data_IF_918616390247
#
_entry.id   IF_918616390247
#
_cell.length_a   1.000
_cell.length_b   1.000
_cell.length_c   1.000
_cell.angle_alpha   90.00
_cell.angle_beta   90.00
_cell.angle_gamma   90.00
#
_symmetry.space_group_name_H-M   'P 1'
#
loop_
_entity.id
_entity.type
_entity.pdbx_description
1 polymer ?
#
# COMPACT_ATOMS: atom_id res chain seq x y z
N UNK A 1 2.14 16.75 -35.66
CA UNK A 1 2.73 15.75 -34.17
C UNK A 1 2.27 16.98 -32.84
N UNK A 2 0.78 16.67 -32.41
CA UNK A 2 0.68 16.76 -30.98
C UNK A 2 1.49 16.25 -29.88
N UNK A 3 2.63 16.28 -29.56
CA UNK A 3 3.43 15.96 -28.34
C UNK A 3 2.53 16.17 -27.65
N UNK A 4 1.41 15.24 -26.60
CA UNK A 4 0.98 14.90 -25.63
C UNK A 4 2.28 15.52 -24.66
N UNK A 5 2.08 16.73 -23.99
CA UNK A 5 3.08 17.35 -22.66
C UNK A 5 2.20 16.64 -21.38
N UNK A 6 2.70 15.25 -21.17
CA UNK A 6 2.25 14.88 -20.01
C UNK A 6 3.80 15.36 -18.71
N UNK A 7 2.97 15.96 -18.08
CA UNK A 7 3.69 16.22 -16.57
C UNK A 7 4.50 15.15 -16.39
N UNK A 8 5.58 14.93 -16.48
CA UNK A 8 6.26 13.78 -15.58
C UNK A 8 5.97 13.18 -14.09
N UNK A 9 5.89 14.62 -13.72
CA UNK A 9 6.30 14.41 -11.94
C UNK A 9 5.21 13.93 -11.48
N UNK A 10 3.66 13.66 -11.73
CA UNK A 10 2.94 13.18 -10.76
C UNK A 10 2.07 12.52 -11.38
N UNK A 11 1.41 11.22 -11.39
CA UNK A 11 0.51 10.81 -11.57
C UNK A 11 -0.98 10.16 -10.14
N UNK A 12 -1.48 10.86 -10.48
CA UNK A 12 -3.31 11.21 -9.85
C UNK A 12 -3.38 9.70 -9.77
N UNK A 13 -4.15 8.89 -8.78
CA UNK A 13 -4.70 7.74 -9.16
C UNK A 13 -5.76 7.42 -8.15
N UNK A 14 -7.11 8.10 -8.46
CA UNK A 14 -8.51 8.34 -7.66
C UNK A 14 -9.34 7.02 -7.94
N UNK A 15 -9.15 5.78 -6.96
CA UNK A 15 -10.13 4.71 -6.91
C UNK A 15 -11.12 4.33 -6.35
N UNK A 16 -12.06 4.01 -6.38
CA UNK A 16 -13.15 3.03 -5.54
C UNK A 16 -12.30 1.68 -4.80
N UNK A 17 -11.85 1.43 -4.19
CA UNK A 17 -11.49 0.10 -3.89
C UNK A 17 -12.27 -0.95 -3.93
N UNK A 18 -12.64 -1.98 -4.48
CA UNK A 18 -14.00 -3.06 -4.53
C UNK A 18 -13.51 -3.28 -3.19
N UNK A 19 -14.93 -3.77 -2.29
CA UNK A 19 -15.01 -4.60 -1.47
C UNK A 19 -14.53 -5.88 -1.19
N UNK A 20 -14.05 -6.67 -2.19
CA UNK A 20 -12.70 -7.65 -2.50
C UNK A 20 -11.72 -7.02 -2.98
N UNK A 21 -11.41 -6.14 -2.52
CA UNK A 21 -10.52 -5.79 -3.27
C UNK A 21 -9.17 -6.09 -2.08
N UNK A 22 -7.82 -7.02 -2.22
CA UNK A 22 -7.11 -7.36 -1.45
C UNK A 22 -5.79 -7.31 -2.01
N UNK A 23 -4.95 -5.95 -1.72
CA UNK A 23 -3.74 -6.09 -2.09
C UNK A 23 -2.80 -6.90 -0.72
N UNK A 24 -1.99 -7.47 -1.69
CA UNK A 24 -1.64 -9.30 -0.94
C UNK A 24 -0.31 -9.26 -0.34
N UNK A 25 0.21 -8.35 -0.92
CA UNK A 25 1.38 -8.89 -1.09
C UNK A 25 2.59 -7.47 -0.92
N UNK A 26 3.46 -7.29 -0.20
CA UNK A 26 4.47 -5.90 -0.10
C UNK A 26 5.28 -5.85 -1.56
N UNK A 27 5.03 -4.50 -2.26
CA UNK A 27 5.40 -4.22 -3.29
C UNK A 27 6.50 -2.86 -2.89
N UNK A 28 7.38 -2.60 -3.83
CA UNK A 28 7.86 -1.47 -3.84
C UNK A 28 7.77 -0.66 -5.27
N UNK A 29 7.81 0.64 -5.72
CA UNK A 29 8.02 1.34 -6.70
C UNK A 29 9.16 2.97 -6.52
N UNK A 30 9.37 3.25 -7.76
CA UNK A 30 10.52 3.94 -8.09
C UNK A 30 10.13 5.12 -7.76
N UNK A 31 8.98 5.87 -7.19
CA UNK A 31 8.28 7.19 -7.06
C UNK A 31 8.33 7.06 -5.48
N UNK A 32 7.77 8.24 -4.98
CA UNK A 32 7.09 8.25 -3.88
C UNK A 32 5.92 8.29 -3.90
N UNK A 33 4.82 7.70 -2.97
CA UNK A 33 3.50 7.70 -2.82
C UNK A 33 3.03 8.09 -1.76
N UNK A 34 1.94 9.64 -2.18
CA UNK A 34 1.15 10.08 -1.02
C UNK A 34 -0.34 9.30 -1.10
N UNK A 35 -0.49 8.83 -0.04
CA UNK A 35 -2.14 7.45 0.07
C UNK A 35 -2.72 8.66 0.48
N UNK A 36 -4.14 8.86 0.54
CA UNK A 36 -5.25 9.82 1.36
C UNK A 36 -6.88 8.95 1.22
N UNK A 37 -7.20 8.66 2.45
CA UNK A 37 -8.10 7.84 2.53
C UNK A 37 -9.77 8.35 2.49
N UNK A 38 -10.32 8.20 1.59
CA UNK A 38 -11.25 9.34 1.44
C UNK A 38 -12.67 8.79 1.67
N UNK A 39 -12.33 7.38 2.34
CA UNK A 39 -13.51 6.50 2.99
C UNK A 39 -13.35 5.37 3.28
N UNK A 40 -13.63 4.55 4.67
CA UNK A 40 -13.27 3.43 4.99
C UNK A 40 -12.11 3.04 5.71
N UNK A 41 -11.29 2.60 5.79
CA UNK A 41 -10.30 1.63 7.00
C UNK A 41 -9.91 0.96 6.02
N UNK A 42 -8.45 1.18 6.14
CA UNK A 42 -7.25 0.62 5.45
C UNK A 42 -6.48 0.19 6.42
N UNK A 43 -5.61 -1.32 6.98
CA UNK A 43 -4.17 -1.19 7.41
C UNK A 43 -3.32 -1.19 6.40
N UNK A 44 -2.48 -0.18 6.70
CA UNK A 44 -1.03 0.23 5.87
C UNK A 44 -0.36 -0.12 6.40
N UNK A 45 0.86 -1.44 6.23
CA UNK A 45 2.21 -1.54 6.49
C UNK A 45 3.41 -0.87 5.98
N UNK A 46 4.17 -0.78 6.49
CA UNK A 46 5.63 0.18 5.76
C UNK A 46 6.66 -0.01 6.30
N UNK A 47 7.38 -1.32 6.04
CA UNK A 47 8.54 -1.74 6.90
C UNK A 47 7.80 -3.02 7.88
N UNK A 48 8.98 -2.54 9.22
CA UNK A 48 8.30 -3.42 10.17
C UNK A 48 7.14 -2.38 11.03
N UNK A 49 6.65 -1.30 10.17
CA UNK A 49 5.24 -0.48 11.09
C UNK A 49 4.33 -0.76 10.44
N UNK A 50 3.65 -0.74 11.39
CA UNK A 50 1.83 -0.78 11.09
C UNK A 50 1.01 0.56 11.28
N UNK A 51 0.11 0.48 10.52
CA UNK A 51 -0.96 2.44 11.12
C UNK A 51 -2.27 1.46 10.68
N UNK A 52 -3.12 1.80 11.39
CA UNK A 52 -4.39 1.33 10.97
C UNK A 52 -4.74 3.27 10.60
N UNK A 53 -5.48 3.16 9.01
CA UNK A 53 -5.67 4.50 8.40
C UNK A 53 -7.58 4.28 8.40
N UNK A 54 -8.26 5.40 8.22
CA UNK A 54 -9.48 5.50 8.59
C UNK A 54 -9.36 6.92 7.79
N UNK A 55 -10.86 6.93 7.42
CA UNK A 55 -11.23 8.35 6.61
C UNK A 55 -10.31 9.32 7.34
N UNK A 56 -9.83 10.48 6.66
CA UNK A 56 -8.89 11.72 6.42
C UNK A 56 -7.36 11.39 6.68
N UNK A 57 -6.97 9.94 6.80
CA UNK A 57 -5.40 9.60 6.77
C UNK A 57 -5.06 9.75 5.83
N UNK A 58 -3.57 10.74 5.64
CA UNK A 58 -2.56 10.87 4.47
C UNK A 58 -1.47 9.58 5.07
N UNK A 59 -0.81 9.20 4.05
CA UNK A 59 0.40 8.74 4.52
C UNK A 59 1.19 8.94 3.47
N UNK A 60 2.47 9.26 3.37
CA UNK A 60 3.74 9.45 2.62
C UNK A 60 4.43 7.99 2.38
N UNK A 61 5.05 7.50 1.28
CA UNK A 61 5.70 6.23 1.38
C UNK A 61 6.77 6.44 0.77
N UNK A 62 7.95 6.44 1.21
CA UNK A 62 9.00 7.01 0.12
C UNK A 62 9.34 5.31 -0.68
N UNK A 63 9.80 6.61 -2.22
CA UNK A 63 10.68 5.43 -3.45
C UNK A 63 11.02 4.05 -2.47
N UNK A 64 11.27 3.10 -3.16
CA UNK A 64 11.76 1.83 -3.11
C UNK A 64 11.64 1.08 -1.67
N UNK A 65 10.21 1.89 -0.63
CA UNK A 65 10.28 1.34 0.53
C UNK A 65 8.87 -0.04 0.32
N UNK A 66 9.40 -1.21 0.90
CA UNK A 66 8.60 -1.66 0.95
C UNK A 66 6.80 -1.34 1.76
N UNK A 67 5.87 -1.91 1.37
CA UNK A 67 4.60 -1.50 2.07
C UNK A 67 3.21 -2.42 1.33
N UNK A 68 2.60 -2.18 1.59
CA UNK A 68 0.76 -2.81 1.23
C UNK A 68 0.09 -2.72 2.33
N UNK A 69 -1.45 -2.26 1.26
CA UNK A 69 -2.09 -2.14 1.79
C UNK A 69 -3.57 -2.85 1.91
N UNK A 70 -3.89 -3.20 3.18
CA UNK A 70 -5.31 -3.97 3.21
C UNK A 70 -6.47 -3.11 3.58
N UNK A 71 -7.58 -4.03 2.92
CA UNK A 71 -8.58 -2.64 3.25
C UNK A 71 -9.81 -4.05 4.25
N UNK A 72 -10.43 -3.33 4.84
CA UNK A 72 -11.68 -4.14 5.34
C UNK A 72 -12.74 -4.86 4.60
N UNK A 73 -12.80 -5.67 4.83
CA UNK A 73 -14.21 -5.88 3.66
C UNK A 73 -15.72 -5.82 4.33
N UNK A 74 -16.51 -5.40 3.22
CA UNK A 74 -18.05 -4.90 3.98
C UNK A 74 -17.95 -3.50 3.47
N UNK A 75 -17.01 -2.45 3.71
CA UNK A 75 -16.94 -1.13 3.70
C UNK A 75 -16.53 -0.72 1.97
N UNK A 76 -17.26 0.49 1.85
CA UNK A 76 -16.96 1.54 0.69
C UNK A 76 -15.46 1.94 1.14
N UNK A 77 -14.43 1.18 0.56
CA UNK A 77 -13.06 2.08 0.85
C UNK A 77 -13.02 3.17 -0.85
N UNK A 78 -12.50 4.23 -0.55
CA UNK A 78 -12.30 4.90 -1.18
C UNK A 78 -10.59 5.70 -0.93
N UNK A 79 -9.65 5.69 -2.02
CA UNK A 79 -8.80 6.02 -1.86
C UNK A 79 -8.13 6.95 -3.10
N UNK A 80 -7.38 7.82 -2.68
CA UNK A 80 -6.70 8.87 -4.16
C UNK A 80 -5.27 8.42 -3.59
N UNK A 81 -4.66 8.13 -4.43
CA UNK A 81 -2.58 7.62 -4.58
C UNK A 81 -2.55 8.96 -5.57
N UNK A 82 -1.47 9.82 -4.74
CA UNK A 82 -0.78 10.61 -5.92
C UNK A 82 1.06 9.79 -5.95
N UNK A 83 1.96 9.64 -7.12
CA UNK A 83 2.81 9.48 -7.21
C UNK A 83 3.37 10.37 -7.58
N UNK A 84 4.93 10.86 -7.89
CA UNK A 84 5.44 12.12 -7.27
C UNK A 84 6.91 11.84 -7.09
N UNK A 85 7.82 12.54 -8.25
CA UNK A 85 9.37 12.19 -8.41
C UNK A 85 10.28 12.79 -7.17
N UNK A 86 11.28 12.86 -6.59
CA UNK A 86 12.57 13.53 -5.51
C UNK A 86 12.09 14.62 -5.69
N UNK A 87 12.08 15.45 -6.92
CA UNK A 87 12.16 16.37 -7.55
C UNK A 87 11.57 17.34 -6.77
N UNK A 88 10.34 17.19 -6.78
CA UNK A 88 8.94 18.26 -6.15
C UNK A 88 9.25 17.97 -4.56
N UNK A 89 10.71 17.80 -4.23
CA UNK A 89 10.82 17.89 -2.99
C UNK A 89 11.76 18.83 -2.94
N UNK A 90 12.54 19.07 -3.84
CA UNK A 90 13.69 19.83 -3.71
C UNK A 90 13.36 21.14 -3.17
N UNK A 91 12.32 21.93 -3.60
CA UNK A 91 11.68 22.75 -3.74
C UNK A 91 11.79 23.44 -2.20
N UNK A 92 11.23 22.40 -1.26
CA UNK A 92 11.38 22.39 0.39
C UNK A 92 12.16 22.67 0.95
N UNK A 93 13.39 21.96 0.70
CA UNK A 93 14.65 21.96 0.88
C UNK A 93 15.06 23.44 0.70
N UNK A 94 15.10 24.06 -0.11
CA UNK A 94 14.92 25.45 -0.92
C UNK A 94 14.54 26.30 -0.35
N UNK A 95 13.31 26.34 0.26
CA UNK A 95 13.13 26.84 1.28
C UNK A 95 13.11 26.94 2.56
N UNK A 96 13.97 26.26 3.10
CA UNK A 96 14.69 25.84 4.72
C UNK A 96 13.49 25.64 5.13
N UNK A 97 12.21 24.91 4.94
CA UNK A 97 10.95 24.23 5.23
C UNK A 97 11.59 23.32 5.53
N UNK A 98 12.29 23.10 6.81
CA UNK A 98 12.98 21.31 7.70
C UNK A 98 13.34 20.70 6.78
N UNK A 99 14.35 19.84 6.61
CA UNK A 99 14.84 18.71 6.21
C UNK A 99 14.23 17.75 5.93
N UNK A 100 13.17 17.68 4.73
CA UNK A 100 11.76 17.12 4.25
C UNK A 100 12.53 15.58 4.37
N UNK A 101 13.40 15.37 4.06
CA UNK A 101 14.23 13.90 3.99
C UNK A 101 14.01 13.33 5.69
N UNK A 102 14.50 14.29 6.27
CA UNK A 102 14.02 13.35 8.02
C UNK A 102 12.71 13.39 8.63
N UNK A 103 11.99 14.24 8.04
CA UNK A 103 10.61 13.82 8.61
C UNK A 103 9.72 13.05 7.20
N UNK A 104 9.96 12.76 5.97
CA UNK A 104 9.51 11.94 5.37
C UNK A 104 10.39 10.29 5.73
N UNK A 105 11.24 10.38 5.82
CA UNK A 105 12.03 9.17 6.25
C UNK A 105 12.10 8.49 7.48
N UNK A 106 10.93 8.79 8.52
CA UNK A 106 10.31 8.51 9.58
C UNK A 106 9.09 7.82 9.31
N UNK A 107 8.46 7.48 7.97
CA UNK A 107 6.86 7.06 8.49
C UNK A 107 5.89 8.03 8.59
N UNK A 108 5.62 8.82 7.33
CA UNK A 108 4.89 10.20 7.45
C UNK A 108 3.52 9.27 7.79
N UNK A 109 2.81 9.62 8.71
CA UNK A 109 1.40 9.01 8.80
C UNK A 109 0.76 10.05 9.83
N UNK A 110 -0.42 11.17 8.85
CA UNK A 110 -1.14 11.84 9.49
C UNK A 110 -2.48 11.87 9.39
N UNK A 111 -3.15 11.68 10.32
CA UNK A 111 -4.71 12.43 10.38
C UNK A 111 -5.44 13.82 10.20
N UNK A 112 -5.49 13.49 8.93
CA UNK A 112 -6.28 15.24 8.72
C UNK A 112 -7.49 15.67 9.38
N UNK A 113 -7.48 16.53 10.45
CA UNK A 113 -8.82 17.07 10.59
C UNK A 113 -9.75 17.15 10.10
N UNK A 114 -11.49 16.84 10.64
CA UNK A 114 -12.45 16.40 9.99
C UNK A 114 -12.76 17.92 9.14
N UNK A 115 -12.48 19.01 9.66
CA UNK A 115 -12.77 20.26 9.08
C UNK A 115 -12.04 20.91 7.96
N UNK A 116 -11.22 19.76 7.57
CA UNK A 116 -10.10 20.41 6.73
C UNK A 116 -10.41 18.83 5.67
N UNK A 117 -10.61 17.75 5.80
CA UNK A 117 -10.69 16.20 4.83
C UNK A 117 -11.41 17.29 3.45
N UNK A 118 -12.36 17.80 3.24
CA UNK A 118 -13.10 18.36 1.77
C UNK A 118 -11.77 18.94 1.41
N UNK A 119 -11.35 20.04 2.04
CA UNK A 119 -10.18 20.93 1.42
C UNK A 119 -9.02 19.94 1.03
N UNK A 120 -8.29 19.04 1.63
CA UNK A 120 -7.36 17.77 1.08
C UNK A 120 -7.79 17.05 0.13
N UNK A 121 -9.40 16.50 -0.17
CA UNK A 121 -9.87 16.08 -1.36
C UNK A 121 -9.95 17.20 -2.66
N UNK A 122 -10.32 18.79 -2.39
CA UNK A 122 -10.21 19.61 -3.17
C UNK A 122 -9.32 19.86 -3.57
N UNK A 123 -7.78 20.25 -3.10
CA UNK A 123 -6.47 19.85 -3.94
C UNK A 123 -5.76 18.66 -4.82
N UNK A 124 -6.38 17.44 -4.26
CA UNK A 124 -6.44 16.32 -4.90
C UNK A 124 -7.22 16.38 -6.04
N UNK A 125 -7.92 16.72 -6.44
CA UNK A 125 -9.04 16.56 -7.71
C UNK A 125 -8.43 17.88 -8.30
N UNK A 126 -8.04 19.09 -7.66
CA UNK A 126 -7.40 19.86 -8.67
C UNK A 126 -5.85 19.43 -9.26
N UNK A 127 -4.88 18.66 -8.79
CA UNK A 127 -4.19 18.22 -9.38
C UNK A 127 -4.34 16.67 -10.42
N UNK A 128 -5.35 16.42 -10.14
CA UNK A 128 -5.69 15.18 -10.83
C UNK A 128 -6.07 16.32 -12.56
N UNK A 129 -7.30 17.17 -12.22
CA UNK A 129 -7.61 17.85 -13.14
C UNK A 129 -6.43 18.48 -14.24
N UNK A 130 -5.52 19.24 -13.56
CA UNK A 130 -4.47 19.95 -14.34
C UNK A 130 -3.26 19.04 -14.48
N UNK A 131 -3.05 18.01 -13.98
CA UNK A 131 -2.60 16.50 -15.01
C UNK A 131 -2.93 16.35 -16.09
N UNK A 132 -4.42 16.34 -16.42
CA UNK A 132 -5.19 16.19 -17.73
C UNK A 132 -5.34 17.26 -18.65
N UNK A 133 -4.72 18.54 -17.71
CA UNK A 133 -4.93 19.83 -18.60
C UNK A 133 -3.71 19.89 -19.79
N UNK A 134 -4.41 20.91 -20.82
CA UNK A 134 -3.99 20.44 -22.18
C UNK A 134 -2.78 21.83 -22.31
N UNK A 135 -3.34 23.05 -21.44
CA UNK A 135 -2.25 24.04 -21.81
C UNK A 135 -0.63 23.55 -21.27
N UNK A 136 0.17 24.95 -21.28
CA UNK A 136 1.55 24.85 -20.75
C UNK A 136 1.63 25.47 -19.25
N UNK A 137 0.59 26.04 -18.68
CA UNK A 137 0.33 26.53 -17.22
C UNK A 137 -0.24 25.25 -16.39
N UNK A 138 -0.52 24.29 -16.99
CA UNK A 138 -0.89 23.02 -16.00
C UNK A 138 -0.53 22.05 -15.39
N UNK A 139 0.91 22.48 -15.58
CA UNK A 139 2.35 21.80 -15.01
C UNK A 139 2.59 22.75 -13.77
N UNK A 140 2.24 23.69 -13.49
CA UNK A 140 3.19 25.10 -12.69
C UNK A 140 1.27 24.76 -11.64
N UNK A 141 0.57 24.86 -12.23
CA UNK A 141 -0.55 24.49 -11.32
C UNK A 141 -0.89 23.43 -9.91
N UNK A 142 -0.16 22.05 -10.96
CA UNK A 142 -0.12 20.68 -10.73
C UNK A 142 0.51 21.25 -9.33
N UNK A 143 2.21 21.49 -9.71
CA UNK A 143 2.76 21.55 -8.52
C UNK A 143 2.83 22.69 -7.59
N UNK A 144 2.01 23.76 -7.69
CA UNK A 144 1.70 24.72 -6.94
C UNK A 144 0.00 24.09 -5.98
N UNK A 145 -0.51 23.32 -6.18
CA UNK A 145 -1.79 22.69 -5.44
C UNK A 145 -0.84 21.33 -4.76
N UNK A 146 0.25 20.62 -5.02
CA UNK A 146 1.01 19.57 -4.14
C UNK A 146 1.78 20.42 -3.33
N UNK A 147 2.55 21.65 -3.60
CA UNK A 147 3.02 22.06 -2.72
C UNK A 147 2.25 22.45 -1.33
N UNK A 148 1.32 23.24 -1.65
CA UNK A 148 0.15 23.24 -0.50
C UNK A 148 -0.70 22.58 0.01
N UNK A 149 -0.58 21.24 -0.51
CA UNK A 149 -1.13 20.28 0.02
C UNK A 149 -0.31 19.40 0.99
N UNK A 150 1.06 19.40 0.32
CA UNK A 150 2.32 18.71 1.21
C UNK A 150 2.50 19.66 2.52
N UNK A 151 2.35 20.84 2.56
CA UNK A 151 2.40 21.94 3.40
C UNK A 151 1.71 21.94 4.73
N UNK A 152 0.40 21.64 4.10
CA UNK A 152 -0.92 21.46 5.21
C UNK A 152 -0.36 19.89 5.83
N UNK A 153 -0.18 18.78 5.16
CA UNK A 153 -0.11 17.99 5.41
C UNK A 153 1.52 18.04 6.58
N UNK A 154 2.44 18.37 6.50
CA UNK A 154 3.70 18.56 7.44
C UNK A 154 2.87 19.77 8.61
N UNK A 155 2.16 20.90 8.35
CA UNK A 155 1.77 21.52 9.14
C UNK A 155 0.59 20.67 10.61
N UNK A 156 0.19 19.61 10.05
CA UNK A 156 -1.01 18.78 10.67
C UNK A 156 0.06 17.51 11.43
N UNK A 157 1.47 17.19 10.88
CA UNK A 157 1.99 16.61 12.01
C UNK A 157 2.73 17.08 13.82
N UNK A 158 2.86 18.54 13.16
CA UNK A 158 3.36 19.29 14.40
C UNK A 158 2.50 19.05 15.36
N UNK A 159 1.17 18.51 15.23
CA UNK A 159 0.07 18.78 16.20
C UNK A 159 -0.18 17.00 16.88
N UNK A 160 0.32 16.86 17.79
CA UNK A 160 0.34 15.71 18.04
C UNK A 160 -0.82 14.68 18.07
N UNK A 161 -1.76 15.02 18.25
CA UNK A 161 -3.32 14.56 17.92
C UNK A 161 -3.44 14.10 16.90
N UNK A 162 -2.67 14.74 16.29
CA UNK A 162 -3.00 14.36 13.99
C UNK A 162 -1.78 13.39 13.74
N UNK A 163 -1.06 12.73 14.56
CA UNK A 163 -0.13 11.58 14.52
C UNK A 163 -0.95 10.40 14.52
N UNK A 164 -1.11 9.75 13.74
CA UNK A 164 -1.38 8.46 13.21
C UNK A 164 -0.46 7.53 13.97
N UNK A 165 -0.43 7.50 15.63
CA UNK A 165 0.25 5.78 15.98
C UNK A 165 0.71 5.16 15.07
N UNK A 166 1.54 4.38 15.62
CA UNK A 166 1.90 2.99 15.19
C UNK A 166 0.49 2.00 16.10
N UNK A 167 0.38 0.66 15.60
CA UNK A 167 -0.63 0.44 16.51
C UNK A 167 0.55 0.05 17.54
N UNK A 168 -0.26 -0.10 18.86
CA UNK A 168 0.26 -0.30 19.91
C UNK A 168 0.75 -1.66 20.05
N UNK A 169 1.97 -2.21 20.83
CA UNK A 169 2.53 -3.21 20.65
C UNK A 169 2.05 -4.11 21.61
N UNK A 170 0.80 -4.20 21.75
CA UNK A 170 -0.04 -5.24 22.25
C UNK A 170 -0.46 -6.57 21.38
N UNK A 171 0.04 -5.85 19.69
CA UNK A 171 -0.25 -6.72 18.83
C UNK A 171 1.21 -7.08 18.16
N UNK A 172 2.07 -6.57 18.80
CA UNK A 172 3.73 -6.78 18.30
C UNK A 172 3.78 -8.07 18.19
N UNK A 173 3.44 -9.24 18.81
CA UNK A 173 3.38 -11.06 18.52
C UNK A 173 2.81 -10.63 16.79
N UNK A 174 1.54 -10.36 16.76
CA UNK A 174 1.13 -10.46 15.56
C UNK A 174 1.67 -10.39 14.04
N UNK A 175 2.61 -8.85 14.56
CA UNK A 175 3.16 -8.46 13.74
C UNK A 175 4.23 -9.37 13.17
N UNK A 176 5.36 -10.24 14.16
CA UNK A 176 6.20 -10.84 14.22
C UNK A 176 5.90 -12.20 13.31
N UNK A 177 4.63 -12.57 13.63
CA UNK A 177 3.73 -13.75 12.88
C UNK A 177 3.40 -13.52 11.43
N UNK A 178 3.17 -12.00 10.86
CA UNK A 178 3.12 -11.49 9.70
C UNK A 178 4.44 -11.45 8.80
N UNK A 179 5.25 -10.95 9.75
CA UNK A 179 7.01 -11.26 8.95
C UNK A 179 7.45 -12.58 8.70
N UNK A 180 6.99 -13.40 10.08
CA UNK A 180 7.49 -14.83 9.81
C UNK A 180 6.94 -15.10 8.83
N UNK A 181 5.77 -15.22 8.26
CA UNK A 181 4.63 -15.70 7.43
C UNK A 181 5.70 -15.05 5.74
N UNK A 182 5.76 -13.57 6.02
CA UNK A 182 6.71 -13.23 4.43
C UNK A 182 7.89 -13.08 4.29
N UNK A 183 8.60 -13.95 4.96
CA UNK A 183 9.84 -14.60 4.80
C UNK A 183 10.04 -15.95 4.73
N UNK A 184 8.97 -16.33 5.06
CA UNK A 184 8.95 -17.78 5.06
C UNK A 184 8.10 -18.57 4.56
N UNK A 185 7.01 -17.62 3.65
CA UNK A 185 5.81 -17.89 2.97
C UNK A 185 5.79 -19.84 1.70
N UNK A 186 7.61 -19.81 1.79
CA UNK A 186 7.78 -21.41 0.38
C UNK A 186 7.56 -22.46 1.52
N UNK A 187 7.68 -22.31 2.74
CA UNK A 187 7.72 -22.93 3.73
C UNK A 187 6.20 -23.58 3.99
N UNK A 188 6.26 -25.35 5.23
CA UNK A 188 5.06 -25.60 4.80
C UNK A 188 4.49 -24.96 6.63
N UNK A 189 4.00 -23.60 6.28
CA UNK A 189 3.38 -22.94 7.27
C UNK A 189 2.26 -23.53 7.47
N UNK A 190 1.89 -23.34 9.14
CA UNK A 190 0.52 -23.82 9.49
C UNK A 190 -0.06 -23.41 10.47
N UNK A 191 -1.53 -22.64 10.91
CA UNK A 191 -1.91 -22.03 12.19
C UNK A 191 -1.32 -22.58 13.65
N UNK A 192 -1.44 -23.71 13.70
CA UNK A 192 -0.70 -24.96 14.73
C UNK A 192 0.71 -24.61 15.09
N UNK A 193 1.27 -24.81 13.73
CA UNK A 193 2.77 -24.32 14.38
C UNK A 193 3.63 -23.05 14.43
N UNK A 194 2.67 -22.12 14.02
CA UNK A 194 2.68 -20.84 14.25
C UNK A 194 2.02 -20.21 15.27
N UNK A 195 1.45 -21.02 15.88
CA UNK A 195 0.52 -21.05 17.70
C UNK A 195 1.60 -21.29 18.19
N UNK A 196 2.44 -22.53 18.15
CA UNK A 196 3.45 -23.13 18.77
C UNK A 196 4.42 -21.89 18.95
N UNK A 197 4.81 -21.42 17.88
CA UNK A 197 6.18 -21.03 17.72
C UNK A 197 6.10 -19.72 18.83
N UNK A 198 4.97 -19.57 18.31
CA UNK A 198 4.83 -17.83 19.16
C UNK A 198 4.49 -18.00 20.68
N UNK A 199 3.88 -19.00 21.29
CA UNK A 199 3.17 -19.10 22.68
C UNK A 199 1.75 -18.63 22.49
N UNK A 200 1.41 -18.91 21.62
CA UNK A 200 -0.32 -18.57 21.52
C UNK A 200 -1.01 -20.27 21.14
N UNK A 201 -2.53 -20.11 22.08
CA UNK A 201 -3.53 -21.31 21.38
C UNK A 201 -3.73 -20.63 19.97
N UNK A 202 -4.15 -21.83 19.24
CA UNK A 202 -4.62 -21.44 17.76
C UNK A 202 -5.69 -20.82 17.57
N UNK A 203 -6.95 -20.80 18.43
CA UNK A 203 -8.35 -20.21 19.01
C UNK A 203 -7.78 -18.35 18.99
N UNK A 204 -6.77 -18.26 20.01
CA UNK A 204 -6.00 -16.78 19.86
C UNK A 204 -5.52 -16.00 19.12
N UNK A 205 -4.57 -16.62 18.54
CA UNK A 205 -4.32 -16.57 17.17
C UNK A 205 -5.06 -16.47 16.19
N UNK A 206 -5.59 -17.44 15.64
CA UNK A 206 -7.02 -17.26 14.43
C UNK A 206 -7.61 -15.71 14.91
N UNK A 207 -8.24 -15.32 16.23
CA UNK A 207 -9.05 -14.67 16.34
C UNK A 207 -8.14 -13.20 16.24
N UNK A 208 -7.38 -13.29 17.23
CA UNK A 208 -6.24 -11.71 17.22
C UNK A 208 -5.59 -11.68 15.63
N UNK A 209 -5.22 -12.71 14.52
CA UNK A 209 -4.34 -12.45 13.23
C UNK A 209 -5.60 -12.15 12.19
N UNK A 210 -6.63 -12.40 12.90
CA UNK A 210 -8.55 -11.99 11.31
C UNK A 210 -8.44 -10.62 11.99
N UNK A 211 -7.98 -10.05 12.98
CA UNK A 211 -8.78 -9.03 13.36
C UNK A 211 -7.45 -7.94 13.27
N UNK A 212 -6.32 -8.36 13.43
CA UNK A 212 -5.53 -7.54 12.70
C UNK A 212 -5.12 -7.41 11.64
N UNK A 213 -5.46 -8.50 10.59
CA UNK A 213 -4.91 -8.20 9.29
C UNK A 213 -5.98 -8.11 8.50
N UNK A 214 -7.75 -8.29 8.94
CA UNK A 214 -8.26 -8.72 8.09
C UNK A 214 -8.94 -9.97 7.61
N UNK A 215 -7.81 -11.31 7.73
CA UNK A 215 -7.59 -11.97 6.94
C UNK A 215 -7.66 -13.32 8.19
N UNK A 216 -8.38 -14.38 7.53
CA UNK A 216 -7.80 -15.49 7.49
C UNK A 216 -6.49 -15.73 7.87
N UNK A 217 -5.79 -16.19 8.87
CA UNK A 217 -4.33 -16.79 8.73
C UNK A 217 -4.24 -17.72 7.15
N UNK A 218 -4.95 -18.97 6.93
CA UNK A 218 -4.45 -19.60 5.83
C UNK A 218 -4.68 -18.76 4.52
N UNK A 219 -5.73 -17.72 4.54
CA UNK A 219 -6.33 -17.16 3.23
C UNK A 219 -5.02 -16.21 2.98
N UNK A 220 -4.58 -15.26 4.27
CA UNK A 220 -3.79 -14.64 4.16
C UNK A 220 -2.44 -15.00 3.48
N UNK A 221 -2.04 -16.52 4.14
CA UNK A 221 -0.78 -17.18 3.81
C UNK A 221 -0.72 -17.22 2.02
N UNK A 222 -2.24 -17.92 1.66
CA UNK A 222 -2.76 -18.29 -0.05
C UNK A 222 -2.06 -16.95 -0.58
N UNK A 223 -2.79 -16.24 -0.23
CA UNK A 223 -2.77 -14.68 -1.35
C UNK A 223 -1.01 -14.13 -1.28
N UNK A 224 -0.47 -14.27 0.44
CA UNK A 224 1.00 -13.92 -0.27
C UNK A 224 1.45 -14.90 -1.14
N UNK A 225 1.57 -16.08 -0.94
CA UNK A 225 2.11 -17.28 -2.66
C UNK A 225 1.53 -16.68 -3.47
N UNK A 226 0.50 -16.79 -4.16
CA UNK A 226 0.13 -15.96 -5.07
C UNK A 226 0.62 -15.06 -5.71
N UNK A 227 0.97 -13.40 -4.91
CA UNK A 227 1.43 -12.56 -5.24
C UNK A 227 2.93 -12.60 -5.50
N UNK A 228 3.44 -13.50 -4.81
CA UNK A 228 5.14 -14.00 -4.98
C UNK A 228 5.09 -14.99 -6.76
N UNK A 229 4.12 -15.52 -6.95
CA UNK A 229 3.94 -16.12 -7.88
C UNK A 229 3.81 -15.54 -9.34
N UNK A 230 2.83 -14.32 -9.10
CA UNK A 230 2.96 -13.23 -9.96
C UNK A 230 4.07 -12.64 -10.43
N UNK A 231 4.66 -11.80 -9.12
CA UNK A 231 6.03 -11.95 -9.56
C UNK A 231 6.65 -12.61 -10.15
N UNK A 232 7.27 -13.46 -10.06
CA UNK A 232 7.71 -14.80 -10.75
C UNK A 232 7.35 -15.08 -12.46
N UNK A 233 6.18 -15.15 -12.29
CA UNK A 233 5.41 -14.94 -14.08
C UNK A 233 5.68 -13.78 -14.51
N UNK A 234 6.21 -12.81 -13.76
CA UNK A 234 7.00 -11.28 -15.02
C UNK A 234 8.13 -11.41 -15.06
N UNK A 235 9.29 -11.85 -13.80
CA UNK A 235 10.60 -11.63 -14.15
C UNK A 235 11.32 -13.06 -14.43
N UNK A 236 10.70 -14.10 -14.79
CA UNK A 236 11.25 -15.46 -15.24
C UNK A 236 10.61 -16.33 -16.11
N UNK A 237 11.79 -17.27 -16.13
CA UNK A 237 11.38 -18.38 -17.85
C UNK A 237 10.45 -19.59 -16.76
N UNK A 238 10.20 -19.69 -15.91
CA UNK A 238 10.32 -20.87 -14.78
C UNK A 238 9.01 -21.07 -15.27
N UNK A 239 8.92 -22.81 -15.36
CA UNK A 239 7.39 -22.99 -15.93
C UNK A 239 6.32 -22.67 -14.79
N UNK A 240 5.31 -23.29 -14.99
CA UNK A 240 3.87 -22.95 -13.75
C UNK A 240 4.34 -23.90 -12.60
N UNK A 241 4.97 -25.49 -13.07
CA UNK A 241 5.01 -26.17 -12.02
C UNK A 241 6.65 -25.94 -11.03
N UNK A 242 7.59 -24.97 -11.77
CA UNK A 242 8.08 -24.48 -11.10
C UNK A 242 8.08 -23.35 -10.27
N UNK A 243 7.32 -22.23 -10.42
CA UNK A 243 6.29 -21.22 -10.04
C UNK A 243 5.83 -21.58 -8.59
N UNK A 244 4.98 -22.54 -9.02
CA UNK A 244 4.13 -23.49 -8.05
C UNK A 244 4.62 -24.07 -6.69
N UNK A 245 5.79 -24.54 -7.02
CA UNK A 245 6.96 -25.15 -6.15
C UNK A 245 7.77 -24.18 -5.34
N UNK A 246 8.15 -23.07 -6.26
CA UNK A 246 9.43 -21.80 -5.93
C UNK A 246 8.29 -20.93 -4.61
N UNK A 247 6.91 -20.91 -5.13
CA UNK A 247 5.99 -20.30 -3.96
C UNK A 247 5.65 -20.78 -3.17
N UNK A 248 5.71 -22.28 -2.70
CA UNK A 248 4.98 -23.15 -1.69
C UNK A 248 3.96 -23.79 -1.52
N UNK A 249 3.26 -23.63 -3.11
CA UNK A 249 1.53 -24.19 -3.18
C UNK A 249 2.28 -26.02 -3.46
N UNK A 250 1.49 -26.81 -2.82
CA UNK A 250 1.30 -28.36 -2.90
C UNK A 250 1.64 -28.40 -4.38
N UNK A 251 0.42 -28.30 -5.21
CA UNK A 251 0.55 -28.53 -6.95
C UNK A 251 0.41 -27.54 -7.73
N UNK A 252 0.89 -27.88 -9.25
CA UNK A 252 0.42 -26.94 -9.94
C UNK A 252 -1.09 -26.69 -10.51
N UNK A 253 -1.78 -27.47 -10.17
CA UNK A 253 -3.55 -27.19 -9.84
C UNK A 253 -3.78 -26.53 -8.84
N UNK A 254 -3.39 -26.54 -7.79
CA UNK A 254 -3.84 -25.81 -6.62
C UNK A 254 -3.61 -24.05 -6.89
N UNK A 255 -2.08 -23.95 -7.57
CA UNK A 255 -1.84 -23.07 -7.82
C UNK A 255 -2.78 -22.27 -8.75
N UNK A 256 -3.00 -22.91 -10.13
CA UNK A 256 -3.53 -22.48 -10.85
C UNK A 256 -5.05 -21.79 -10.58
N UNK A 257 -5.75 -22.61 -9.46
CA UNK A 257 -7.03 -22.38 -9.49
C UNK A 257 -7.02 -20.95 -8.14
N UNK A 258 -6.18 -20.87 -7.56
CA UNK A 258 -6.21 -19.96 -6.68
C UNK A 258 -5.51 -18.89 -7.34
N UNK A 259 -4.74 -18.55 -8.25
CA UNK A 259 -4.37 -17.68 -9.06
C UNK A 259 -5.33 -17.04 -9.76
N UNK A 260 -5.91 -18.36 -10.88
CA UNK A 260 -7.40 -17.72 -11.55
C UNK A 260 -8.38 -17.23 -10.19
N UNK A 261 -8.35 -17.76 -9.05
CA UNK A 261 -9.20 -16.97 -8.11
C UNK A 261 -9.02 -15.56 -7.92
N UNK A 262 -7.87 -14.64 -7.55
CA UNK A 262 -7.09 -14.08 -7.57
C UNK A 262 -7.27 -12.48 -8.54
N UNK A 263 -6.48 -13.47 -9.58
CA UNK A 263 -5.94 -12.74 -10.95
C UNK A 263 -6.95 -12.24 -12.15
N UNK A 264 -8.22 -13.59 -11.46
CA UNK A 264 -9.48 -13.48 -12.44
C UNK A 264 -8.92 -14.12 -13.84
N UNK A 265 -7.91 -14.16 -14.04
CA UNK A 265 -7.41 -15.24 -15.02
C UNK A 265 -6.48 -16.29 -14.88
N UNK A 266 -5.76 -17.13 -15.72
CA UNK A 266 -4.74 -17.84 -15.93
C UNK A 266 -3.92 -17.53 -15.37
N UNK A 267 -3.02 -18.22 -14.78
CA UNK A 267 -1.23 -17.95 -14.95
C UNK A 267 -0.49 -17.71 -16.13
N UNK A 268 -0.78 -18.70 -17.04
CA UNK A 268 -0.01 -19.04 -18.41
C UNK A 268 -0.85 -17.52 -19.33
N UNK A 269 -2.43 -17.28 -19.19
CA UNK A 269 -3.07 -16.01 -19.64
C UNK A 269 -1.93 -14.75 -18.79
N UNK A 270 -1.52 -14.90 -17.55
CA UNK A 270 -0.98 -13.49 -17.20
C UNK A 270 0.00 -13.15 -17.64
N UNK A 271 0.81 -14.38 -17.89
CA UNK A 271 2.04 -14.18 -18.31
C UNK A 271 2.55 -13.84 -19.94
N UNK A 272 1.29 -14.11 -20.65
CA UNK A 272 1.13 -13.31 -22.07
C UNK A 272 0.78 -12.02 -22.35
N UNK A 273 0.02 -11.35 -21.18
CA UNK A 273 -0.37 -10.52 -21.06
C UNK A 273 1.01 -9.36 -20.33
N UNK A 274 2.06 -9.70 -20.65
CA UNK A 274 2.88 -8.85 -19.57
C UNK A 274 4.21 -8.35 -21.03
#
# INVERSE_FOLDING_TARGET
>A
MHHEYIPANFLPDIKTVPTSYKMSHFHTHNRWELLYLISGNCTLYIKENMYMLKKGSLALIPFGVEHMTTYMSGEKNIRSLLYFDDEELLWFNEHEITDISDILGGNFVVQIPARKQSYIKEQLDKISYEFHGVDSISPAYATAYFHELLLYALRCQTYKDNVVSRMDLSNETIQRIVEYILANYKDNITLSGTAEMFNMSESSLSKKFKAFTGHRFREYLVDVRTHAAAELLRQSELSMTEIACECGFSDSNTFGDTFKRVFKQSPSSYRKTL
#
